data_IF_645046984943
#
_entry.id   IF_645046984943
#
_cell.length_a   1.000
_cell.length_b   1.000
_cell.length_c   1.000
_cell.angle_alpha   90.00
_cell.angle_beta   90.00
_cell.angle_gamma   90.00
#
_symmetry.space_group_name_H-M   'P 1'
#
loop_
_entity.id
_entity.type
_entity.pdbx_description
1 polymer ?
#
# COMPACT_ATOMS: atom_id res chain seq x y z
N UNK A 1 8.87 6.39 -6.38
CA UNK A 1 8.96 4.84 -5.63
C UNK A 1 9.73 3.74 -6.32
N UNK A 2 9.97 3.64 -7.44
CA UNK A 2 11.23 2.77 -7.94
C UNK A 2 12.19 2.95 -7.56
N UNK A 3 12.95 4.26 -7.38
CA UNK A 3 14.31 3.94 -6.84
C UNK A 3 14.47 3.18 -5.11
N UNK A 4 13.21 3.34 -4.26
CA UNK A 4 13.46 2.46 -3.01
C UNK A 4 13.12 1.05 -3.22
N UNK A 5 12.07 1.09 -4.34
CA UNK A 5 12.03 -0.52 -4.49
C UNK A 5 13.69 -1.48 -4.80
N UNK A 6 14.07 -0.41 -5.51
CA UNK A 6 15.57 -1.05 -6.28
C UNK A 6 16.52 -1.00 -5.00
N UNK A 7 16.37 -0.73 -3.74
CA UNK A 7 17.14 -0.39 -2.59
C UNK A 7 16.52 -1.63 -2.02
N UNK A 8 15.81 -1.79 -2.00
CA UNK A 8 15.53 -3.35 -1.32
C UNK A 8 15.00 -5.04 -2.36
N UNK A 9 16.04 -4.44 -3.15
CA UNK A 9 16.31 -5.44 -4.27
C UNK A 9 14.79 -6.33 -4.67
N UNK A 10 13.74 -5.16 -4.56
CA UNK A 10 12.57 -5.93 -5.19
C UNK A 10 12.60 -5.29 -6.86
N UNK A 11 12.91 -6.20 -7.51
CA UNK A 11 12.59 -6.17 -9.31
C UNK A 11 11.56 -6.02 -9.60
N UNK A 12 10.14 -6.16 -9.17
CA UNK A 12 8.67 -6.33 -9.90
C UNK A 12 8.02 -5.59 -8.83
N UNK A 13 7.65 -4.18 -9.14
CA UNK A 13 6.89 -3.55 -8.62
C UNK A 13 5.10 -4.41 -8.33
N UNK A 14 4.98 -4.71 -9.19
CA UNK A 14 3.59 -5.39 -8.92
C UNK A 14 3.65 -6.41 -7.46
N UNK A 15 4.76 -7.18 -7.04
CA UNK A 15 4.68 -7.83 -6.00
C UNK A 15 4.89 -7.48 -5.13
N UNK A 16 5.28 -6.22 -5.03
CA UNK A 16 5.77 -5.74 -3.60
C UNK A 16 4.44 -5.37 -2.83
N UNK A 17 5.04 -5.86 -1.54
CA UNK A 17 4.25 -5.98 -0.40
C UNK A 17 4.14 -4.60 0.91
N UNK A 18 3.37 -3.67 0.27
CA UNK A 18 3.55 -2.20 0.87
C UNK A 18 2.31 -2.16 1.97
N UNK A 19 2.82 -1.59 3.10
CA UNK A 19 1.42 -1.08 4.21
C UNK A 19 1.75 0.08 4.56
N UNK A 20 0.80 1.31 4.26
CA UNK A 20 0.61 2.58 4.66
C UNK A 20 -0.50 2.67 5.41
N UNK A 21 0.15 3.16 6.76
CA UNK A 21 -0.49 3.68 8.29
C UNK A 21 -0.42 5.55 7.92
N UNK A 22 -1.51 5.48 7.94
CA UNK A 22 -1.51 6.85 7.54
C UNK A 22 -1.86 8.02 9.08
N UNK A 23 -2.07 7.31 10.22
CA UNK A 23 -1.78 7.72 11.06
C UNK A 23 -1.36 7.08 12.38
N UNK A 24 -0.26 6.52 12.69
CA UNK A 24 -0.37 5.42 14.01
C UNK A 24 -0.88 5.80 15.25
N UNK A 25 -1.47 7.06 15.35
CA UNK A 25 -2.45 7.64 17.07
C UNK A 25 -3.59 6.44 16.64
N UNK A 26 -3.71 5.96 15.36
CA UNK A 26 -5.53 5.73 14.94
C UNK A 26 -4.81 4.59 13.87
N UNK A 27 -5.29 3.49 14.29
CA UNK A 27 -4.28 2.25 13.91
C UNK A 27 -5.56 1.31 13.25
N UNK A 28 -6.96 1.67 13.09
CA UNK A 28 -7.89 1.25 12.66
C UNK A 28 -8.06 1.22 11.32
N UNK A 29 -7.41 1.95 10.58
CA UNK A 29 -7.68 1.41 9.02
C UNK A 29 -6.36 1.94 8.45
N UNK A 30 -5.50 1.05 7.43
CA UNK A 30 -4.37 1.29 6.50
C UNK A 30 -4.54 0.62 5.01
N UNK A 31 -3.55 1.15 4.33
CA UNK A 31 -3.64 0.63 3.03
C UNK A 31 -2.66 -0.15 3.03
N UNK A 32 -3.17 -1.03 1.93
CA UNK A 32 -2.53 -1.79 1.63
C UNK A 32 -2.17 -2.69 -0.06
N UNK A 33 -0.73 -2.54 -0.46
CA UNK A 33 -0.86 -3.31 -1.91
C UNK A 33 -1.59 -4.48 -1.96
N UNK A 34 -2.03 -4.82 -3.62
CA UNK A 34 -2.95 -5.86 -3.93
C UNK A 34 -2.13 -6.82 -3.57
N UNK A 35 -0.82 -6.72 -3.77
CA UNK A 35 0.09 -8.31 -3.07
C UNK A 35 -0.67 -8.39 -1.57
N UNK A 36 -0.87 -7.86 -0.96
CA UNK A 36 -1.19 -8.58 0.51
C UNK A 36 -2.90 -8.89 0.41
N UNK A 37 -3.16 -8.87 -0.51
CA UNK A 37 -4.81 -9.37 -0.39
C UNK A 37 -5.56 -10.95 0.02
N UNK A 38 -3.91 -11.69 -0.25
CA UNK A 38 -4.30 -13.02 -0.33
C UNK A 38 -4.08 -13.25 1.10
N UNK A 39 -3.51 -12.39 2.36
CA UNK A 39 -2.50 -12.41 3.18
C UNK A 39 -4.13 -12.08 4.18
N UNK A 40 -4.72 -10.53 3.69
CA UNK A 40 -5.74 -9.94 4.27
C UNK A 40 -6.91 -11.11 4.28
N UNK A 41 -7.37 -11.28 3.19
CA UNK A 41 -8.48 -12.43 3.74
C UNK A 41 -8.31 -13.51 4.27
N UNK A 42 -7.04 -14.35 4.52
CA UNK A 42 -6.52 -15.36 5.29
C UNK A 42 -6.97 -14.58 6.60
N UNK A 43 -6.95 -13.57 7.12
CA UNK A 43 -6.66 -13.55 8.50
C UNK A 43 -8.15 -12.78 8.81
N UNK A 44 -8.41 -13.50 9.77
CA UNK A 44 -9.89 -13.16 10.42
C UNK A 44 -10.24 -11.87 11.45
N UNK A 45 -8.65 -11.25 11.60
CA UNK A 45 -8.84 -9.65 12.14
C UNK A 45 -8.67 -8.53 11.41
N UNK A 46 -8.59 -8.84 9.96
CA UNK A 46 -8.04 -7.52 9.19
C UNK A 46 -9.86 -8.11 8.24
N UNK A 47 -10.15 -6.98 7.52
CA UNK A 47 -11.47 -6.58 6.28
C UNK A 47 -10.92 -5.65 5.44
N UNK A 48 -11.36 -5.51 4.13
CA UNK A 48 -11.21 -4.86 3.23
C UNK A 48 -12.09 -3.86 2.98
N UNK A 49 -12.22 -2.99 3.23
CA UNK A 49 -13.05 -2.12 3.53
C UNK A 49 -13.83 -1.19 2.22
N UNK A 50 -12.34 -0.92 1.62
CA UNK A 50 -12.68 -0.15 0.02
C UNK A 50 -12.05 -1.04 -0.54
N UNK A 51 -12.42 -0.71 -1.91
CA UNK A 51 -11.76 -1.30 -3.43
C UNK A 51 -10.18 -0.50 -3.35
N UNK A 52 -9.52 -1.32 -4.75
CA UNK A 52 -8.11 -0.95 -5.10
C UNK A 52 -8.26 0.11 -5.42
N UNK A 53 -7.49 1.38 -5.53
CA UNK A 53 -7.33 2.47 -5.38
C UNK A 53 -5.54 2.58 -6.37
N UNK A 54 -5.36 3.18 -7.53
CA UNK A 54 -4.47 3.42 -8.03
C UNK A 54 -3.73 5.03 -7.41
N UNK A 55 -2.52 4.70 -7.40
CA UNK A 55 -2.06 5.91 -6.49
C UNK A 55 -1.39 6.91 -7.67
N UNK A 56 -1.87 8.22 -7.50
CA UNK A 56 -1.95 9.63 -8.25
C UNK A 56 -0.35 10.56 -7.50
N UNK A 57 -0.01 10.50 -8.46
CA UNK A 57 1.05 11.97 -8.26
C UNK A 57 0.23 13.01 -8.64
N UNK A 58 0.78 14.13 -8.11
CA UNK A 58 0.82 15.84 -8.92
C UNK A 58 2.11 15.86 -10.13
N UNK A 59 1.76 16.92 -10.19
CA UNK A 59 2.81 17.33 -11.16
C UNK A 59 4.36 17.57 -10.68
N UNK A 60 4.23 17.56 -9.34
CA UNK A 60 5.98 17.04 -8.97
C UNK A 60 6.53 15.84 -7.92
N UNK A 61 5.58 15.18 -8.69
CA UNK A 61 5.95 13.29 -8.07
C UNK A 61 5.67 13.43 -6.58
N UNK A 62 5.14 14.33 -5.75
CA UNK A 62 4.41 13.85 -4.79
C UNK A 62 3.35 12.89 -5.47
N UNK A 63 2.70 11.85 -4.20
CA UNK A 63 1.43 11.34 -3.86
C UNK A 63 0.45 12.24 -3.43
N UNK A 64 -0.32 12.23 -4.39
CA UNK A 64 -1.77 12.86 -3.82
C UNK A 64 -2.35 11.85 -2.50
N UNK A 65 -3.08 12.23 -1.36
CA UNK A 65 -3.49 12.05 -0.37
C UNK A 65 -4.66 12.27 -0.59
N UNK A 66 -5.81 11.12 -1.43
CA UNK A 66 -7.19 11.94 -1.48
C UNK A 66 -7.90 11.72 0.18
#
# INVERSE_FOLDING_TARGET
>A
MESALKTLHLSDPEKVKICWIKNTLFLDEMYCSEALLPEINANKNLEVIEDLLEFRFDNNNNLIKE
#
